data_IF_073544264639
#
_entry.id   IF_073544264639
#
_cell.length_a   1.000
_cell.length_b   1.000
_cell.length_c   1.000
_cell.angle_alpha   90.00
_cell.angle_beta   90.00
_cell.angle_gamma   90.00
#
_symmetry.space_group_name_H-M   'P 1'
#
loop_
_entity.id
_entity.type
_entity.pdbx_description
1 polymer ?
#
# COMPACT_ATOMS: atom_id res chain seq x y z
N UNK A 1 2.72 2.15 12.33
CA UNK A 1 2.28 1.37 11.35
C UNK A 1 3.35 -0.04 11.52
N UNK A 2 2.89 -1.19 11.90
CA UNK A 2 4.12 -2.21 11.67
C UNK A 2 3.54 -3.75 11.41
N UNK A 3 4.46 -4.36 10.65
CA UNK A 3 3.87 -5.02 9.80
C UNK A 3 4.98 -6.47 10.44
N UNK A 4 4.31 -7.68 10.51
CA UNK A 4 5.43 -9.29 10.83
C UNK A 4 5.06 -10.04 9.95
N UNK A 5 6.17 -10.56 9.09
CA UNK A 5 6.06 -11.56 8.15
C UNK A 5 6.66 -12.76 9.28
N UNK A 6 5.66 -13.40 8.75
CA UNK A 6 5.46 -15.13 8.83
C UNK A 6 5.42 -16.25 8.47
N UNK A 7 6.44 -17.80 8.72
CA UNK A 7 5.92 -18.42 7.88
C UNK A 7 4.61 -19.64 7.17
N UNK A 8 3.36 -18.72 8.21
CA UNK A 8 2.07 -18.93 7.81
C UNK A 8 1.43 -17.61 7.17
N UNK A 9 2.15 -16.38 7.54
CA UNK A 9 1.25 -15.20 7.09
C UNK A 9 2.10 -13.86 7.65
N UNK A 10 1.19 -13.07 6.89
CA UNK A 10 1.74 -11.58 7.51
C UNK A 10 0.37 -11.34 8.01
N UNK A 11 0.95 -10.39 9.58
CA UNK A 11 0.26 -9.50 10.28
C UNK A 11 0.47 -7.76 9.91
N UNK A 12 -0.74 -7.01 9.70
CA UNK A 12 -0.22 -5.40 10.29
C UNK A 12 -1.02 -4.87 11.11
N UNK A 13 -0.50 -3.94 11.69
CA UNK A 13 -0.80 -3.29 13.03
C UNK A 13 -1.00 -2.01 12.93
N UNK A 14 -1.86 -1.42 12.95
CA UNK A 14 -1.96 0.04 12.90
C UNK A 14 -2.87 0.76 14.22
N UNK A 15 -2.16 1.85 14.36
CA UNK A 15 -2.74 2.36 15.91
C UNK A 15 -3.63 3.97 15.22
N UNK A 16 -4.66 3.73 15.52
CA UNK A 16 -5.68 4.59 15.21
C UNK A 16 -5.77 6.09 15.97
N UNK A 17 -5.45 7.16 16.09
CA UNK A 17 -5.34 8.03 17.17
C UNK A 17 -6.66 9.02 16.47
N UNK A 18 -7.49 8.86 17.91
CA UNK A 18 -8.64 9.59 17.56
C UNK A 18 -8.82 11.06 17.85
N UNK A 19 -8.94 11.87 17.07
CA UNK A 19 -9.19 13.21 18.07
C UNK A 19 -9.96 13.68 18.81
N UNK A 20 -11.45 13.44 18.69
CA UNK A 20 -12.58 13.73 19.19
C UNK A 20 -13.48 11.87 19.30
N UNK A 21 -13.74 12.08 20.77
CA UNK A 21 -14.70 11.14 21.03
C UNK A 21 -16.06 10.74 20.38
N UNK A 22 -16.49 11.88 19.54
CA UNK A 22 -16.82 11.76 18.38
C UNK A 22 -17.02 11.36 17.20
N UNK A 23 -15.78 10.66 16.98
CA UNK A 23 -15.25 10.62 15.70
C UNK A 23 -15.47 8.75 15.27
N UNK A 24 -16.43 8.39 14.67
CA UNK A 24 -16.55 6.90 14.10
C UNK A 24 -15.50 6.26 13.96
N UNK A 25 -14.78 4.95 15.28
CA UNK A 25 -13.78 4.73 14.61
C UNK A 25 -12.98 3.92 13.43
N UNK A 26 -14.97 3.27 13.00
CA UNK A 26 -14.55 2.47 11.73
C UNK A 26 -14.46 3.66 10.92
N UNK A 27 -14.72 4.56 10.76
CA UNK A 27 -14.53 5.88 9.34
C UNK A 27 -12.93 5.76 9.41
N UNK A 28 -12.47 5.87 10.25
CA UNK A 28 -10.69 6.01 9.94
C UNK A 28 -10.46 4.66 9.73
N UNK A 29 -10.40 4.35 8.48
CA UNK A 29 -9.58 3.40 8.00
C UNK A 29 -7.49 4.18 7.74
N UNK A 30 -6.85 2.84 7.93
CA UNK A 30 -5.40 3.00 7.91
C UNK A 30 -4.98 1.27 7.20
N UNK A 31 -5.79 0.88 7.58
CA UNK A 31 -5.70 -0.56 6.80
C UNK A 31 -6.72 -0.58 5.81
N UNK A 32 -6.27 -1.01 4.58
CA UNK A 32 -6.87 -0.77 3.07
C UNK A 32 -6.89 -2.38 2.27
N UNK A 33 -7.76 -3.07 1.89
CA UNK A 33 -7.57 -4.05 0.92
C UNK A 33 -7.15 -3.78 -0.34
N UNK A 34 -6.49 -4.77 -0.91
CA UNK A 34 -6.02 -3.99 -2.02
C UNK A 34 -6.66 -4.98 -3.03
N UNK A 35 -6.70 -6.39 -2.71
CA UNK A 35 -6.89 -7.60 -3.76
C UNK A 35 -7.11 -8.33 -2.46
N UNK A 36 -7.63 -9.70 -2.93
CA UNK A 36 -8.35 -10.48 -2.08
C UNK A 36 -7.27 -11.37 -1.34
N UNK A 37 -5.73 -11.17 -1.67
CA UNK A 37 -4.99 -11.77 -0.70
C UNK A 37 -3.75 -10.42 -1.06
N UNK A 38 -3.98 -9.62 -0.83
CA UNK A 38 -3.43 -8.19 -0.50
C UNK A 38 -3.80 -7.33 0.11
N UNK A 39 -3.28 -6.41 0.86
CA UNK A 39 -3.74 -5.31 2.35
C UNK A 39 -2.83 -4.33 1.67
N UNK A 40 -3.08 -3.65 2.32
CA UNK A 40 -1.14 -2.18 2.98
C UNK A 40 -2.17 -1.52 4.05
N UNK A 41 -1.35 -0.80 4.85
CA UNK A 41 -1.65 -0.25 5.99
C UNK A 41 -0.65 1.07 5.79
N UNK A 42 -1.26 1.95 5.51
CA UNK A 42 -0.73 3.69 5.24
C UNK A 42 -0.21 4.09 6.43
N UNK A 43 0.56 5.39 6.59
CA UNK A 43 1.36 6.10 7.27
C UNK A 43 1.53 7.53 7.02
N UNK A 44 0.83 8.63 7.37
CA UNK A 44 1.36 9.93 6.63
C UNK A 44 0.51 10.22 6.67
N UNK A 45 0.35 11.11 5.52
CA UNK A 45 -0.95 12.23 4.98
C UNK A 45 -2.27 11.33 4.02
N UNK A 46 -2.93 10.83 4.71
CA UNK A 46 -4.59 10.48 4.55
C UNK A 46 -5.09 10.36 2.97
N UNK A 47 -5.04 11.76 2.31
CA UNK A 47 -5.32 11.90 0.94
C UNK A 47 -4.10 11.33 0.17
N UNK A 48 -3.18 11.59 0.47
CA UNK A 48 -1.89 10.65 -0.25
C UNK A 48 -2.29 9.18 -0.14
N UNK A 49 -2.47 8.69 0.77
CA UNK A 49 -2.42 7.26 1.05
C UNK A 49 -3.49 6.98 0.03
N UNK A 50 -4.91 7.57 0.01
CA UNK A 50 -5.99 7.10 -0.61
C UNK A 50 -5.76 7.06 -2.16
N UNK A 51 -5.14 7.89 -3.17
CA UNK A 51 -5.01 7.90 -4.11
C UNK A 51 -3.53 6.78 -4.76
N UNK A 52 -2.64 6.30 -3.68
CA UNK A 52 -1.44 5.19 -4.11
C UNK A 52 -2.47 3.96 -3.89
N UNK A 53 -3.63 3.65 -3.07
CA UNK A 53 -4.26 2.55 -2.60
C UNK A 53 -5.02 2.54 -3.75
N UNK A 54 -5.90 3.35 -3.89
CA UNK A 54 -6.34 2.90 -5.85
C UNK A 54 -5.58 3.02 -6.74
N UNK A 55 -4.72 3.58 -7.16
CA UNK A 55 -3.67 2.88 -7.86
C UNK A 55 -3.16 1.56 -7.69
N UNK A 56 -3.05 1.10 -6.54
CA UNK A 56 -2.78 -0.22 -6.31
C UNK A 56 -3.63 -1.03 -6.73
N UNK A 57 -4.61 -0.61 -6.50
CA UNK A 57 -6.16 -1.62 -6.77
C UNK A 57 -6.54 -1.28 -7.97
N UNK A 58 -6.03 -0.36 -9.15
CA UNK A 58 -6.57 -0.32 -10.95
C UNK A 58 -5.05 -1.49 -10.72
N UNK A 59 -4.28 -1.57 -10.74
CA UNK A 59 -3.00 -2.30 -10.92
C UNK A 59 -2.63 -3.44 -10.77
N UNK A 60 -3.86 -4.24 -9.76
CA UNK A 60 -3.96 -5.38 -8.97
C UNK A 60 -4.96 -6.50 -10.56
N UNK A 61 -5.84 -5.30 -10.59
CA UNK A 61 -7.12 -5.80 -10.96
C UNK A 61 -6.91 -6.04 -12.80
N UNK A 62 -5.81 -4.67 -13.20
CA UNK A 62 -5.55 -4.77 -14.53
C UNK A 62 -4.43 -6.56 -14.65
N UNK A 63 -3.52 -6.49 -13.86
CA UNK A 63 -2.84 -7.76 -14.06
C UNK A 63 -3.55 -8.98 -13.98
N UNK A 64 -4.62 -9.21 -12.97
CA UNK A 64 -5.14 -10.12 -12.70
C UNK A 64 -6.27 -10.67 -13.96
N UNK A 65 -6.36 -9.24 -15.02
CA UNK A 65 -7.43 -8.80 -16.05
C UNK A 65 -6.72 -9.48 -17.34
N UNK A 66 -5.03 -9.08 -17.45
CA UNK A 66 -4.23 -9.24 -18.78
C UNK A 66 -3.45 -10.84 -18.19
N UNK A 67 -3.32 -11.14 -17.19
CA UNK A 67 -2.37 -12.40 -16.78
C UNK A 67 -3.24 -13.63 -16.50
N UNK A 68 -4.21 -13.00 -15.94
CA UNK A 68 -5.07 -14.12 -15.14
C UNK A 68 -4.55 -15.00 -14.07
N UNK A 69 -3.63 -14.16 -13.90
CA UNK A 69 -2.95 -14.84 -12.34
C UNK A 69 -3.29 -13.83 -11.15
N UNK A 70 -2.74 -13.75 -9.89
CA UNK A 70 -2.43 -13.06 -8.46
C UNK A 70 -0.93 -12.37 -9.17
N UNK A 71 -1.28 -10.54 -8.87
CA UNK A 71 -0.28 -9.48 -9.03
C UNK A 71 0.59 -9.89 -7.86
N UNK A 72 1.61 -10.44 -7.74
CA UNK A 72 2.66 -10.84 -7.02
C UNK A 72 2.90 -9.26 -5.99
N UNK A 73 2.91 -9.73 -4.89
CA UNK A 73 3.78 -8.67 -3.21
C UNK A 73 4.68 -7.69 -4.14
N UNK A 74 5.43 -7.94 -4.46
CA UNK A 74 6.52 -7.39 -5.09
C UNK A 74 6.29 -6.27 -6.39
N UNK A 75 5.03 -6.67 -7.36
CA UNK A 75 4.94 -6.21 -8.40
C UNK A 75 4.18 -4.86 -8.22
N UNK A 76 3.49 -5.00 -7.04
CA UNK A 76 2.57 -4.33 -6.89
C UNK A 76 3.44 -2.86 -6.01
N UNK A 77 4.60 -3.54 -5.06
CA UNK A 77 5.29 -2.46 -4.05
C UNK A 77 6.44 -1.40 -5.19
N UNK A 78 6.05 -2.40 -6.52
CA UNK A 78 7.39 -1.68 -7.40
C UNK A 78 6.83 -1.00 -8.01
N UNK A 79 5.21 -0.93 -8.35
CA UNK A 79 4.12 -0.18 -9.26
C UNK A 79 4.11 1.21 -7.96
N UNK A 80 4.12 1.10 -6.96
CA UNK A 80 3.69 2.38 -5.67
C UNK A 80 4.89 3.36 -5.97
N UNK A 81 6.22 2.33 -5.47
CA UNK A 81 7.44 2.78 -5.36
C UNK A 81 7.67 4.00 -6.87
N UNK A 82 7.32 3.71 -8.41
CA UNK A 82 7.43 4.38 -9.73
C UNK A 82 6.18 5.33 -9.25
N UNK A 83 5.15 5.29 -9.10
CA UNK A 83 4.35 6.12 -9.31
C UNK A 83 4.66 7.43 -7.60
N UNK A 84 5.00 7.04 -6.93
CA UNK A 84 5.93 7.79 -6.01
C UNK A 84 6.62 8.53 -6.74
N UNK A 85 7.67 8.09 -7.24
CA UNK A 85 8.98 8.95 -8.16
C UNK A 85 8.62 9.64 -9.63
N UNK A 86 7.02 9.20 -9.84
CA UNK A 86 6.70 10.19 -10.90
C UNK A 86 6.38 11.13 -10.63
N UNK A 87 6.37 11.71 -9.28
CA UNK A 87 5.86 13.43 -8.99
C UNK A 87 6.58 14.25 -9.67
N UNK A 88 6.36 15.64 -10.22
CA UNK A 88 6.57 16.69 -11.08
C UNK A 88 6.65 15.89 -12.30
N UNK A 89 6.77 15.00 -13.11
CA UNK A 89 7.00 14.38 -14.54
C UNK A 89 5.62 14.83 -15.49
N UNK A 90 5.12 15.96 -15.39
CA UNK A 90 3.65 15.81 -16.09
C UNK A 90 2.74 16.51 -15.44
N UNK A 91 1.78 17.53 -15.89
CA UNK A 91 0.32 17.94 -15.93
C UNK A 91 -0.43 17.33 -15.00
N UNK A 92 -0.11 16.09 -15.34
CA UNK A 92 -1.58 15.44 -14.53
C UNK A 92 -0.70 14.68 -13.14
N UNK A 93 0.05 14.90 -12.69
CA UNK A 93 1.46 14.97 -12.01
C UNK A 93 1.24 15.11 -11.00
N UNK A 94 1.10 14.83 -9.18
CA UNK A 94 1.39 15.26 -8.38
C UNK A 94 2.90 16.31 -8.09
N UNK A 95 2.47 17.51 -7.84
CA UNK A 95 3.64 18.86 -7.99
C UNK A 95 4.44 18.92 -6.72
N UNK A 96 4.00 17.61 -5.80
CA UNK A 96 4.64 17.38 -4.48
C UNK A 96 5.02 15.78 -4.69
N UNK A 97 6.22 15.48 -3.69
CA UNK A 97 6.02 13.99 -3.42
C UNK A 97 4.86 13.63 -2.41
N UNK A 98 4.95 12.22 -2.23
CA UNK A 98 3.68 11.79 -1.44
C UNK A 98 4.22 11.53 0.02
N UNK A 99 3.30 12.60 0.83
CA UNK A 99 3.39 12.60 2.16
C UNK A 99 3.27 11.12 3.03
N UNK A 100 3.39 10.27 2.50
CA UNK A 100 3.07 8.57 3.06
C UNK A 100 4.02 7.55 2.76
N UNK A 101 4.27 6.66 3.66
CA UNK A 101 4.82 5.81 3.39
C UNK A 101 3.91 4.47 4.09
N UNK A 102 3.42 3.78 2.76
CA UNK A 102 3.08 2.19 2.72
C UNK A 102 4.03 0.89 3.34
N UNK A 103 3.15 0.43 4.13
CA UNK A 103 3.28 -1.29 4.35
C UNK A 103 2.67 -1.63 3.42
N UNK A 104 2.66 -2.78 2.66
CA UNK A 104 2.55 -3.69 1.62
C UNK A 104 2.53 -5.13 1.87
N UNK A 105 1.46 -6.10 2.63
CA UNK A 105 1.46 -7.10 2.90
C UNK A 105 0.50 -8.24 1.77
N UNK A 106 0.77 -9.05 1.50
CA UNK A 106 0.09 -10.31 0.89
C UNK A 106 0.63 -11.79 1.03
N UNK A 107 -0.13 -12.44 0.64
CA UNK A 107 0.02 -13.71 0.51
C UNK A 107 -0.01 -14.71 -0.87
N UNK A 108 1.18 -14.26 -1.69
CA UNK A 108 0.92 -15.00 -3.60
C UNK A 108 1.82 -16.20 -3.37
N UNK A 109 1.63 -16.84 -4.46
CA UNK A 109 2.36 -17.95 -4.91
C UNK A 109 3.82 -18.41 -4.15
N UNK A 110 4.60 -17.23 -3.74
CA UNK A 110 5.64 -17.34 -3.18
C UNK A 110 5.29 -17.26 -1.88
N UNK A 111 4.37 -16.89 -1.18
CA UNK A 111 3.79 -17.15 0.11
C UNK A 111 4.17 -15.73 0.83
N UNK A 112 4.04 -15.59 2.32
CA UNK A 112 3.85 -14.26 2.89
C UNK A 112 4.77 -13.15 2.55
N UNK A 113 4.56 -11.97 1.94
CA UNK A 113 5.42 -11.38 2.05
C UNK A 113 5.26 -10.14 2.77
N UNK A 114 6.14 -9.11 2.89
CA UNK A 114 5.97 -7.81 3.51
C UNK A 114 6.57 -6.32 2.72
N UNK A 115 6.24 -5.55 2.46
CA UNK A 115 7.31 -4.67 1.59
C UNK A 115 6.93 -3.31 2.28
N UNK A 116 7.79 -2.91 2.06
CA UNK A 116 7.85 -1.30 2.54
C UNK A 116 7.92 -0.41 0.96
N UNK A 117 6.98 0.57 1.16
CA UNK A 117 7.69 1.96 -0.15
C UNK A 117 7.32 3.15 0.84
N UNK A 118 8.50 4.13 0.69
CA UNK A 118 8.68 5.10 1.44
C UNK A 118 8.57 6.45 0.63
N UNK A 119 8.28 7.20 1.31
CA UNK A 119 8.12 9.06 -0.01
C UNK A 119 9.04 9.04 -0.87
N UNK A 120 10.87 8.18 -1.05
CA UNK A 120 11.67 8.85 -1.74
C UNK A 120 11.43 8.05 -2.89
N UNK A 121 10.32 6.85 -3.15
CA UNK A 121 9.89 5.88 -3.87
C UNK A 121 11.11 4.79 -4.15
N UNK A 122 11.50 4.62 -2.49
CA UNK A 122 11.69 3.51 -2.34
C UNK A 122 11.17 2.20 -2.12
N UNK A 123 11.39 1.32 -2.47
CA UNK A 123 10.59 0.12 -2.33
C UNK A 123 11.78 -1.39 -1.54
N UNK A 124 11.33 -1.95 -0.14
CA UNK A 124 12.25 -2.77 0.28
C UNK A 124 11.21 -4.13 0.87
N UNK A 125 11.97 -5.01 1.10
CA UNK A 125 11.49 -6.44 1.73
C UNK A 125 11.72 -6.16 2.75
N UNK A 126 10.83 -6.36 3.95
CA UNK A 126 10.80 -6.58 5.21
C UNK A 126 10.16 -8.16 5.79
N UNK A 127 10.84 -8.42 6.98
CA UNK A 127 10.37 -9.33 7.92
C UNK A 127 9.41 -8.85 8.94
#
# INVERSE_FOLDING_TARGET
VLGIQTSQGVVLGVEKRLESPLVEPDSVKKIHQIDYHLCAATCGVVSDARTLIDKARTEAQNHTFTYTELIPCATVAQSIGDTILGFGKGEDMPSRPFGVAILIAGCDHHGPKLFNADPAGSFTEWK
#
